data_IF_994385608872
#
_entry.id   IF_994385608872
#
_cell.length_a   1.000
_cell.length_b   1.000
_cell.length_c   1.000
_cell.angle_alpha   90.00
_cell.angle_beta   90.00
_cell.angle_gamma   90.00
#
_symmetry.space_group_name_H-M   'P 1'
#
loop_
_entity.id
_entity.type
_entity.pdbx_description
1 polymer ?
#
# COMPACT_ATOMS: atom_id res chain seq x y z
N UNK A 1 -23.59 -7.32 3.94
CA UNK A 1 -22.34 -7.40 2.94
C UNK A 1 -21.25 -6.41 3.81
N UNK A 2 -20.26 -6.88 3.66
CA UNK A 2 -19.07 -5.96 4.17
C UNK A 2 -18.93 -5.47 3.40
N UNK A 3 -18.61 -3.83 4.46
CA UNK A 3 -17.75 -3.11 3.79
C UNK A 3 -16.62 -3.01 3.58
N UNK A 4 -15.86 -2.48 2.09
CA UNK A 4 -14.69 -2.82 2.40
C UNK A 4 -13.66 -1.69 3.14
N UNK A 5 -12.63 -2.02 4.37
CA UNK A 5 -11.97 -0.97 4.81
C UNK A 5 -11.11 -0.05 4.10
N UNK A 6 -10.28 1.01 4.57
CA UNK A 6 -9.51 1.78 4.28
C UNK A 6 -9.03 1.34 3.83
N UNK A 7 -8.08 1.94 2.31
CA UNK A 7 -7.22 1.40 1.93
C UNK A 7 -5.73 2.65 1.50
N UNK A 8 -5.05 1.49 1.22
CA UNK A 8 -3.35 2.47 1.52
C UNK A 8 -2.88 1.83 0.10
N UNK A 9 -2.18 2.52 -1.25
CA UNK A 9 -1.44 2.21 -1.70
C UNK A 9 -0.24 2.66 -2.31
N UNK A 10 1.07 2.06 -2.50
CA UNK A 10 2.62 2.60 -2.51
C UNK A 10 2.66 2.14 -3.67
N UNK A 11 3.34 2.90 -4.46
CA UNK A 11 4.04 2.94 -5.88
C UNK A 11 5.22 2.97 -6.02
N UNK A 12 6.63 1.94 -6.59
CA UNK A 12 7.63 2.70 -6.40
C UNK A 12 8.74 2.11 -7.57
N UNK A 13 9.47 2.71 -8.21
CA UNK A 13 9.97 2.54 -9.15
C UNK A 13 11.66 1.14 -8.67
N UNK A 14 10.97 -0.06 -8.71
CA UNK A 14 11.97 -1.18 -8.85
C UNK A 14 11.62 -2.06 -7.31
N UNK A 15 11.94 -3.08 -7.20
CA UNK A 15 11.39 -3.88 -5.89
C UNK A 15 11.75 -3.58 -4.98
N UNK A 16 13.40 -3.62 -4.53
CA UNK A 16 13.99 -3.22 -3.34
C UNK A 16 12.91 -2.71 -2.65
N UNK A 17 12.80 -0.68 -3.38
CA UNK A 17 11.68 -0.23 -2.04
C UNK A 17 10.55 -0.64 -1.76
N UNK A 18 9.72 -0.89 -2.32
CA UNK A 18 8.77 -1.62 -2.50
C UNK A 18 8.88 -2.92 -1.40
N UNK A 19 9.58 -3.75 -1.22
CA UNK A 19 9.80 -4.71 -0.21
C UNK A 19 9.92 -4.01 1.48
N UNK A 20 10.99 -2.70 1.41
CA UNK A 20 11.44 -1.90 2.56
C UNK A 20 10.18 -1.31 2.74
N UNK A 21 9.13 -0.96 1.87
CA UNK A 21 8.39 0.00 2.18
C UNK A 21 7.30 -0.98 2.95
N UNK A 22 6.96 -1.75 2.01
CA UNK A 22 6.05 -2.79 2.79
C UNK A 22 6.13 -3.60 3.91
N UNK A 23 7.38 -4.12 4.33
CA UNK A 23 8.01 -4.38 5.81
C UNK A 23 7.45 -3.44 6.92
N UNK A 24 8.06 -1.68 6.40
CA UNK A 24 8.20 -1.15 7.54
C UNK A 24 6.37 -0.69 7.38
N UNK A 25 5.65 -0.30 6.53
CA UNK A 25 4.01 -0.58 6.53
C UNK A 25 3.21 -1.84 7.51
N UNK A 26 4.24 -2.84 7.58
CA UNK A 26 2.77 -3.87 7.97
C UNK A 26 3.64 -4.08 9.69
N UNK A 27 4.56 -3.38 9.62
CA UNK A 27 5.19 -2.96 11.42
C UNK A 27 4.44 -2.53 12.07
N UNK A 28 4.47 -0.75 11.02
CA UNK A 28 3.78 0.31 11.31
C UNK A 28 2.45 0.25 12.44
N UNK A 29 1.58 -0.46 11.86
CA UNK A 29 0.40 -0.62 12.45
C UNK A 29 -0.41 -1.87 11.75
N UNK A 30 -1.59 -1.91 12.58
CA UNK A 30 -2.51 -2.91 11.84
C UNK A 30 -3.17 -2.99 11.25
N UNK A 31 -2.80 -3.22 9.79
CA UNK A 31 -3.23 -3.53 8.36
C UNK A 31 -2.69 -4.49 7.69
N UNK A 32 -3.33 -5.15 6.45
CA UNK A 32 -3.01 -6.69 5.98
C UNK A 32 -2.95 -6.21 4.96
N UNK A 33 -2.43 -6.71 4.45
CA UNK A 33 -1.55 -6.42 2.88
C UNK A 33 -2.79 -7.13 1.75
N UNK A 34 -3.46 -6.32 0.85
CA UNK A 34 -4.25 -6.44 -0.45
C UNK A 34 -3.75 -7.43 -1.34
N UNK A 35 -2.56 -7.16 -2.15
CA UNK A 35 -1.96 -7.59 -3.15
C UNK A 35 -0.67 -6.62 -3.91
N UNK A 36 0.04 -7.45 -4.34
CA UNK A 36 1.55 -6.87 -4.70
C UNK A 36 1.39 -6.76 -6.43
N UNK A 37 1.44 -5.88 -7.02
CA UNK A 37 1.24 -5.65 -8.48
C UNK A 37 2.63 -5.09 -9.16
N UNK A 38 2.54 -5.73 -10.19
CA UNK A 38 3.60 -5.41 -11.41
C UNK A 38 3.27 -5.18 -12.18
N UNK A 39 3.39 -3.84 -12.89
CA UNK A 39 2.50 -2.79 -14.19
C UNK A 39 3.80 -2.83 -15.28
N UNK A 40 4.85 -2.51 -14.93
CA UNK A 40 5.76 -3.28 -15.93
C UNK A 40 6.64 -1.67 -15.83
N UNK A 41 7.92 -1.58 -17.00
CA UNK A 41 8.71 -0.84 -16.82
C UNK A 41 9.90 -0.01 -15.33
N UNK A 42 9.56 -1.28 -14.46
CA UNK A 42 9.94 -1.24 -13.14
C UNK A 42 9.09 -0.67 -12.13
N UNK A 43 7.83 -0.40 -12.52
CA UNK A 43 6.93 0.21 -11.48
C UNK A 43 6.82 -1.08 -10.83
N UNK A 44 6.24 -1.06 -9.25
CA UNK A 44 5.61 -1.68 -8.76
C UNK A 44 5.12 -1.28 -7.21
N UNK A 45 3.72 -2.18 -7.29
CA UNK A 45 3.17 -0.86 -5.79
C UNK A 45 2.63 -2.24 -4.78
N UNK A 46 2.50 -1.50 -3.90
CA UNK A 46 1.73 -2.94 -2.76
C UNK A 46 0.32 -2.41 -2.23
N UNK A 47 -0.77 -2.49 -1.61
CA UNK A 47 -2.10 -2.22 -1.20
C UNK A 47 -2.09 -2.81 -0.18
N UNK A 48 -2.48 -1.81 1.32
CA UNK A 48 -2.75 -2.13 2.37
C UNK A 48 -4.35 -2.07 2.44
N UNK A 49 -4.82 -2.73 3.62
CA UNK A 49 -6.11 -2.40 4.02
C UNK A 49 -5.90 -2.62 5.50
N UNK A 50 -7.35 -1.41 6.25
CA UNK A 50 -7.52 -1.68 7.51
C UNK A 50 -8.11 -0.39 8.40
N UNK A 51 -7.99 -0.18 9.31
CA UNK A 51 -8.63 1.17 9.84
C UNK A 51 -8.14 2.24 9.29
N UNK A 52 -8.71 3.15 9.33
CA UNK A 52 -7.80 4.35 8.00
C UNK A 52 -6.79 5.03 8.48
N UNK A 53 -7.23 5.32 10.64
CA UNK A 53 -6.05 6.05 11.12
C UNK A 53 -4.59 4.71 11.01
N UNK A 54 -4.80 3.48 10.71
CA UNK A 54 -4.27 2.48 11.00
C UNK A 54 -3.14 2.47 9.47
N UNK A 55 -4.21 2.72 8.34
CA UNK A 55 -3.36 2.77 6.90
C UNK A 55 -2.53 3.81 6.93
N UNK A 56 -3.39 5.12 7.45
CA UNK A 56 -2.15 6.15 7.20
C UNK A 56 -0.67 5.69 8.03
N UNK A 57 -1.26 5.72 9.16
CA UNK A 57 0.20 5.43 9.78
C UNK A 57 1.43 4.43 8.88
N UNK A 58 0.54 3.62 8.56
CA UNK A 58 1.55 2.41 7.58
C UNK A 58 1.98 2.70 6.27
N UNK A 59 1.42 3.59 5.57
CA UNK A 59 1.32 4.87 4.48
C UNK A 59 2.85 5.15 4.70
N UNK A 60 2.61 5.94 5.65
CA UNK A 60 3.69 6.93 6.05
C UNK A 60 4.63 6.34 6.64
N UNK A 61 4.76 5.40 7.11
CA UNK A 61 6.11 4.46 7.67
C UNK A 61 6.49 3.89 6.31
N UNK A 62 6.19 3.47 5.53
CA UNK A 62 6.25 2.70 4.26
C UNK A 62 6.99 3.38 3.26
N UNK A 63 6.43 4.84 3.03
CA UNK A 63 6.56 5.65 2.15
C UNK A 63 8.08 6.36 2.92
N UNK A 64 8.16 6.35 4.06
CA UNK A 64 9.76 7.17 4.38
C UNK A 64 10.89 5.84 4.27
N UNK A 65 10.23 4.88 4.53
CA UNK A 65 11.34 3.77 4.58
C UNK A 65 11.82 3.40 2.92
N UNK A 66 10.74 3.24 2.53
CA UNK A 66 10.98 3.10 0.49
C UNK A 66 12.13 4.25 0.01
N UNK A 67 11.78 5.66 0.65
CA UNK A 67 12.57 6.47 0.12
C UNK A 67 14.05 6.39 0.32
N UNK A 68 14.34 5.85 0.94
CA UNK A 68 15.26 5.59 1.75
C UNK A 68 16.72 4.50 1.05
N UNK A 69 15.65 3.65 0.05
CA UNK A 69 16.70 3.02 -0.47
C UNK A 69 16.27 3.07 -1.83
N UNK A 70 15.44 3.70 -2.44
CA UNK A 70 14.71 3.85 -3.92
C UNK A 70 13.80 4.97 -4.23
N UNK A 71 12.92 5.42 -5.29
CA UNK A 71 12.20 6.19 -5.56
C UNK A 71 10.99 5.60 -5.08
N UNK A 72 10.03 6.59 -4.35
CA UNK A 72 8.52 6.51 -4.29
C UNK A 72 7.92 7.32 -5.86
N UNK A 73 6.80 6.43 -6.49
CA UNK A 73 6.68 7.24 -7.31
C UNK A 73 4.85 7.85 -6.99
N UNK A 74 4.29 7.28 -6.22
CA UNK A 74 2.84 7.65 -5.75
C UNK A 74 2.32 7.10 -4.58
N UNK A 75 1.43 7.52 -3.69
CA UNK A 75 0.71 7.56 -2.36
C UNK A 75 0.14 7.53 -2.08
N UNK A 76 -1.01 6.94 -2.20
CA UNK A 76 -2.84 7.18 -1.85
C UNK A 76 -3.58 6.32 -0.57
N UNK A 77 -4.44 7.19 -0.09
CA UNK A 77 -5.12 6.91 1.11
C UNK A 77 -6.44 7.34 0.66
N UNK A 78 -7.16 5.92 0.56
CA UNK A 78 -8.84 5.96 0.20
C UNK A 78 -9.85 5.72 1.55
N UNK A 79 -10.21 6.82 2.30
CA UNK A 79 -11.07 6.33 3.77
C UNK A 79 -12.06 5.39 3.62
N UNK A 80 -12.46 5.50 2.72
CA UNK A 80 -14.06 4.96 2.26
C UNK A 80 -14.16 4.52 1.38
N UNK A 81 -13.34 3.59 0.27
CA UNK A 81 -13.72 2.95 -1.05
C UNK A 81 -14.62 2.79 -1.32
N UNK A 82 -15.52 2.76 -2.29
CA UNK A 82 -16.40 2.01 -2.87
C UNK A 82 -16.24 0.31 -3.19
N UNK A 83 -17.55 -0.10 -3.17
CA UNK A 83 -17.61 -1.72 -2.11
C UNK A 83 -16.95 -1.99 -3.89
N UNK A 84 -17.07 -1.93 -5.01
CA UNK A 84 -16.50 -2.45 -6.05
C UNK A 84 -15.09 -2.28 -6.60
N UNK A 85 -14.45 -1.71 -5.84
CA UNK A 85 -13.28 -1.86 -5.94
C UNK A 85 -12.60 -2.76 -5.38
N UNK A 86 -13.50 -3.74 -4.48
CA UNK A 86 -12.60 -4.70 -3.61
C UNK A 86 -12.39 -5.94 -5.06
N UNK A 87 -13.19 -5.65 -6.06
CA UNK A 87 -13.05 -6.52 -7.24
C UNK A 87 -12.02 -6.79 -8.19
N UNK A 88 -10.95 -5.25 -8.03
CA UNK A 88 -10.13 -4.49 -8.80
C UNK A 88 -8.56 -5.84 -8.29
N UNK A 89 -8.82 -5.89 -7.33
CA UNK A 89 -7.82 -6.59 -6.06
C UNK A 89 -7.77 -7.56 -6.51
N UNK A 90 -6.58 -8.11 -6.62
CA UNK A 90 -6.38 -10.21 -6.25
C UNK A 90 -6.13 -10.80 -5.43
N UNK A 91 -7.15 -11.14 -5.01
CA UNK A 91 -6.68 -11.68 -3.40
C UNK A 91 -7.59 -12.81 -3.11
#
# INVERSE_FOLDING_TARGET
MAKMNAIGIVETKGFAPLIQGADAAIKAASVDMVEWRQVGSGYVSFVIEGDVAAVRSAVDAGVEAASRVGEVISELVIPRPIDELDQTFDR
#
